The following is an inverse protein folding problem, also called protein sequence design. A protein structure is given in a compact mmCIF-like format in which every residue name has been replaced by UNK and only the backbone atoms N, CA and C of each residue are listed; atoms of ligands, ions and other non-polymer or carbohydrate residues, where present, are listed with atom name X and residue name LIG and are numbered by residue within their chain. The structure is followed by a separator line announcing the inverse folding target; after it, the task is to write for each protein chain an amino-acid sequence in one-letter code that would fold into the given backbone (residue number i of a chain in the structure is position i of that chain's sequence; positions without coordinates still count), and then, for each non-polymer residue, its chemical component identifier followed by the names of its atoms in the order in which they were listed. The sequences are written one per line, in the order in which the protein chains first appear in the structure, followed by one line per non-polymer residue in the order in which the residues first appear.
data_IF_986549471464
#
_entry.id   IF_986549471464
#
_cell.length_a   1.000
_cell.length_b   1.000
_cell.length_c   1.000
_cell.angle_alpha   90.00
_cell.angle_beta   90.00
_cell.angle_gamma   90.00
#
_symmetry.space_group_name_H-M   'P 1'
#
loop_
_entity.id
_entity.type
_entity.pdbx_description
1 polymer ?
#
# COMPACT_ATOMS: atom_id res chain seq x y z
N UNK A 1 6.51 21.66 25.75
CA UNK A 1 7.64 20.62 26.31
C UNK A 1 7.60 20.25 24.21
N UNK A 2 9.07 20.26 24.30
CA UNK A 2 9.81 20.01 22.92
C UNK A 2 9.56 18.40 22.66
N UNK A 3 9.86 18.94 20.91
CA UNK A 3 9.78 17.28 20.22
C UNK A 3 9.52 17.55 18.74
N UNK A 4 9.64 18.44 17.88
CA UNK A 4 10.33 18.42 16.72
C UNK A 4 9.98 17.42 15.98
N UNK A 5 9.49 18.09 14.82
CA UNK A 5 9.24 17.46 13.00
C UNK A 5 8.75 16.42 13.03
N UNK A 6 7.15 16.38 12.51
CA UNK A 6 7.29 15.16 11.29
C UNK A 6 8.28 15.34 10.27
N UNK A 7 9.06 14.73 10.23
CA UNK A 7 10.10 14.63 8.86
C UNK A 7 9.53 15.54 7.55
N UNK A 8 10.30 16.16 7.34
CA UNK A 8 9.87 16.90 5.84
C UNK A 8 10.51 15.76 4.93
N UNK A 9 9.28 14.77 4.64
CA UNK A 9 9.41 13.52 3.58
C UNK A 9 9.95 14.82 2.81
N UNK A 10 10.80 14.73 2.05
CA UNK A 10 11.57 15.68 1.00
C UNK A 10 11.11 14.42 0.07
N UNK A 11 9.92 14.11 -0.60
CA UNK A 11 9.39 13.50 -1.86
C UNK A 11 9.85 14.23 -3.13
N UNK A 12 10.85 14.07 -3.81
CA UNK A 12 11.84 14.82 -5.00
C UNK A 12 10.59 15.20 -5.87
N UNK A 13 10.14 15.91 -5.70
CA UNK A 13 9.14 16.54 -7.10
C UNK A 13 9.34 16.56 -7.97
N UNK A 14 9.03 15.05 -8.64
CA UNK A 14 8.91 14.76 -9.48
C UNK A 14 7.66 13.34 -9.97
N UNK A 15 6.69 13.83 -9.29
CA UNK A 15 5.47 12.74 -9.81
C UNK A 15 4.65 12.62 -8.38
N UNK A 16 3.46 13.27 -8.12
CA UNK A 16 2.55 12.70 -7.28
C UNK A 16 2.05 11.50 -7.48
N UNK A 17 2.69 10.39 -6.90
CA UNK A 17 2.65 9.26 -7.23
C UNK A 17 1.20 9.20 -6.84
N UNK A 18 1.07 9.51 -5.45
CA UNK A 18 -0.76 9.44 -4.65
C UNK A 18 -1.57 9.58 -5.41
N UNK A 19 -1.30 10.65 -5.70
CA UNK A 19 -2.26 11.30 -6.86
C UNK A 19 -2.94 10.91 -8.12
N UNK A 20 -1.47 10.33 -9.03
CA UNK A 20 -1.93 9.39 -9.67
C UNK A 20 -1.99 7.71 -10.19
N UNK A 21 -1.80 7.75 -8.99
CA UNK A 21 -2.36 6.12 -8.53
C UNK A 21 -3.78 6.14 -8.34
N UNK A 22 -4.36 7.28 -7.49
CA UNK A 22 -5.59 7.46 -7.10
C UNK A 22 -6.87 7.18 -8.59
N UNK A 23 -6.12 8.64 -9.35
CA UNK A 23 -6.61 8.38 -11.12
C UNK A 23 -6.82 7.02 -11.82
N UNK A 24 -5.70 6.01 -11.46
CA UNK A 24 -5.44 5.08 -12.49
C UNK A 24 -6.06 4.02 -12.73
N UNK A 25 -6.91 3.86 -11.18
CA UNK A 25 -7.31 2.48 -10.09
C UNK A 25 -8.67 2.25 -10.52
N UNK A 26 -9.41 3.39 -11.05
CA UNK A 26 -10.21 3.36 -11.44
C UNK A 26 -10.81 3.16 -13.23
N UNK A 27 -9.46 3.52 -14.36
CA UNK A 27 -9.22 3.11 -15.96
C UNK A 27 -9.32 1.64 -16.09
N UNK A 28 -8.94 0.74 -15.39
CA UNK A 28 -8.39 -0.88 -16.17
C UNK A 28 -9.11 -1.90 -15.43
N UNK A 29 -9.59 -2.28 -16.70
CA UNK A 29 -10.07 -3.34 -16.89
C UNK A 29 -9.00 -4.01 -17.71
N UNK A 30 -8.03 -4.87 -17.56
CA UNK A 30 -7.20 -5.85 -18.23
C UNK A 30 -6.08 -5.81 -17.54
N UNK A 31 -5.89 -5.75 -16.80
CA UNK A 31 -4.75 -5.83 -15.78
C UNK A 31 -3.98 -7.36 -14.92
N UNK A 32 -4.86 -8.25 -15.32
CA UNK A 32 -4.98 -9.34 -14.41
C UNK A 32 -4.52 -10.61 -15.37
N UNK A 33 -4.34 -10.40 -17.28
CA UNK A 33 -4.18 -11.52 -17.49
C UNK A 33 -2.69 -11.26 -17.87
N UNK A 34 -1.65 -10.61 -16.77
CA UNK A 34 -0.26 -10.65 -17.53
C UNK A 34 0.35 -10.92 -16.04
N UNK A 35 -0.65 -11.57 -14.92
CA UNK A 35 -0.23 -11.20 -13.19
C UNK A 35 1.43 -11.94 -13.38
N UNK A 36 1.44 -12.89 -14.30
CA UNK A 36 2.69 -13.90 -13.81
C UNK A 36 3.98 -13.21 -14.56
N UNK A 37 3.79 -12.46 -15.25
CA UNK A 37 5.22 -12.14 -16.41
C UNK A 37 5.64 -10.56 -15.38
N UNK A 38 4.29 -10.20 -14.70
CA UNK A 38 4.57 -8.46 -14.08
C UNK A 38 5.41 -9.37 -12.84
N UNK A 39 4.61 -10.95 -12.24
CA UNK A 39 5.25 -11.05 -10.84
C UNK A 39 6.57 -11.14 -10.85
N UNK A 40 7.17 -11.80 -11.94
CA UNK A 40 8.62 -11.70 -12.26
C UNK A 40 9.25 -10.20 -12.08
N UNK A 41 8.90 -9.78 -12.79
CA UNK A 41 9.52 -8.34 -13.30
C UNK A 41 9.50 -7.29 -11.71
N UNK A 42 8.03 -7.30 -11.03
CA UNK A 42 8.22 -6.94 -9.87
C UNK A 42 9.26 -7.27 -8.80
N UNK A 43 9.38 -8.54 -8.89
CA UNK A 43 10.90 -9.28 -8.10
C UNK A 43 11.80 -8.55 -7.91
N UNK A 44 12.34 -8.59 -9.27
CA UNK A 44 13.60 -7.49 -9.21
C UNK A 44 13.83 -6.09 -8.92
N UNK A 45 13.06 -5.71 -8.80
CA UNK A 45 12.51 -4.19 -8.15
C UNK A 45 12.51 -4.56 -6.50
N UNK A 46 13.64 -3.63 -6.44
CA UNK A 46 14.19 -4.00 -4.57
C UNK A 46 13.52 -2.50 -4.10
N UNK A 47 12.62 -2.10 -3.10
CA UNK A 47 12.39 -0.91 -2.65
C UNK A 47 13.06 -0.92 -0.90
N UNK A 48 13.38 0.52 -0.89
CA UNK A 48 13.80 1.30 0.16
C UNK A 48 12.98 1.12 1.36
N UNK A 49 13.41 1.68 2.04
CA UNK A 49 12.18 1.95 3.02
C UNK A 49 11.38 2.93 2.70
N UNK A 50 11.81 4.08 2.26
CA UNK A 50 10.82 5.45 2.24
C UNK A 50 9.53 5.00 1.25
N UNK A 51 10.61 4.23 0.03
CA UNK A 51 9.50 3.53 -1.21
C UNK A 51 8.37 2.52 -0.22
N UNK A 52 8.77 1.72 -0.26
CA UNK A 52 7.96 0.93 1.08
C UNK A 52 6.69 1.71 1.83
N UNK A 53 6.98 2.66 2.81
CA UNK A 53 6.51 3.57 3.15
C UNK A 53 5.58 4.08 2.80
N UNK A 54 5.69 4.74 1.38
CA UNK A 54 5.22 4.87 0.31
C UNK A 54 3.99 4.36 -0.34
N UNK A 55 4.40 3.02 -0.52
CA UNK A 55 3.93 2.14 -1.23
C UNK A 55 2.41 2.10 -0.18
N UNK A 56 2.95 1.15 0.92
CA UNK A 56 2.04 1.32 2.30
C UNK A 56 0.68 2.49 2.31
N UNK A 57 1.58 4.32 2.39
CA UNK A 57 0.75 4.80 2.49
C UNK A 57 -0.61 5.05 0.98
N UNK A 58 -0.15 5.09 -0.15
CA UNK A 58 -1.02 5.04 -1.36
C UNK A 58 -1.97 4.06 -1.19
N UNK A 59 -1.59 2.48 -1.31
CA UNK A 59 -2.46 1.85 -0.33
C UNK A 59 -3.47 2.01 0.85
N UNK A 60 -3.32 2.98 1.71
CA UNK A 60 -4.61 3.00 2.67
C UNK A 60 -5.32 4.08 2.10
N UNK A 61 -4.58 4.84 1.18
CA UNK A 61 -5.77 6.18 0.64
C UNK A 61 -6.61 5.69 -0.14
N UNK A 62 -5.95 4.14 -0.90
CA UNK A 62 -7.40 3.49 -1.52
C UNK A 62 -8.03 2.93 -0.88
N UNK A 63 -7.83 2.54 0.34
CA UNK A 63 -8.90 1.64 0.85
C UNK A 63 -10.16 2.40 2.05
N UNK A 64 -9.01 3.99 2.23
CA UNK A 64 -9.74 4.84 3.83
C UNK A 64 -10.14 6.23 3.25
N UNK A 65 -9.86 6.45 1.56
CA UNK A 65 -9.95 7.66 0.89
C UNK A 65 -9.68 9.01 1.65
N UNK A 66 -9.67 8.81 2.72
CA UNK A 66 -8.99 9.97 3.89
C UNK A 66 -8.09 10.23 5.14
N UNK A 67 -7.05 10.25 5.43
CA UNK A 67 -6.25 10.05 5.99
C UNK A 67 -6.45 10.24 7.23
N UNK A 68 -7.69 10.81 7.88
CA UNK A 68 -8.11 11.04 9.35
C UNK A 68 -8.83 9.93 9.52
N UNK A 69 -9.87 8.85 8.56
CA UNK A 69 -10.41 7.99 8.73
C UNK A 69 -9.74 6.40 8.85
N UNK A 70 -8.02 6.88 8.10
CA UNK A 70 -7.31 5.58 8.28
C UNK A 70 -6.99 4.99 9.78
N UNK A 71 -7.40 3.74 10.62
CA UNK A 71 -6.94 4.04 11.98
C UNK A 71 -5.38 3.08 11.68
N UNK A 72 -5.12 3.03 10.85
CA UNK A 72 -3.65 2.31 10.49
C UNK A 72 -2.41 3.04 10.54
N UNK A 73 -1.41 2.99 10.54
CA UNK A 73 0.07 3.68 9.79
C UNK A 73 0.59 2.52 9.10
N UNK A 74 1.09 3.33 7.96
CA UNK A 74 1.63 2.53 6.85
C UNK A 74 3.21 1.08 7.13
N UNK A 75 3.57 1.89 7.81
CA UNK A 75 4.02 0.86 9.14
C UNK A 75 3.79 -0.71 9.37
N UNK A 76 2.48 -0.01 10.03
CA UNK A 76 1.69 -1.36 10.39
C UNK A 76 1.07 -2.46 8.91
N UNK A 77 0.83 -1.89 7.97
CA UNK A 77 0.97 -2.95 6.62
C UNK A 77 1.93 -3.32 5.82
N UNK A 78 2.93 -2.83 6.14
CA UNK A 78 4.35 -3.29 5.11
C UNK A 78 4.98 -3.79 6.16
N UNK A 79 4.62 -4.06 7.53
CA UNK A 79 5.32 -4.81 8.58
C UNK A 79 4.69 -6.34 7.95
N UNK A 80 5.85 -7.64 7.60
CA UNK A 80 5.59 -8.53 7.61
C UNK A 80 4.49 -9.28 8.54
N UNK A 81 3.32 -10.18 8.71
CA UNK A 81 3.05 -11.33 9.83
C UNK A 81 3.91 -12.38 10.14
N UNK A 82 4.89 -12.82 9.09
CA UNK A 82 5.74 -13.63 9.68
C UNK A 82 7.35 -13.17 9.56
N UNK A 83 8.16 -13.37 10.49
CA UNK A 83 9.65 -12.87 10.35
C UNK A 83 10.50 -13.25 9.00
N UNK A 84 9.81 -14.32 8.98
CA UNK A 84 10.42 -15.18 7.41
C UNK A 84 10.57 -14.83 6.12
N UNK A 85 9.51 -14.00 6.08
CA UNK A 85 9.05 -13.00 4.49
C UNK A 85 9.13 -11.57 5.16
N UNK A 86 10.63 -11.51 5.07
CA UNK A 86 10.97 -9.95 5.32
C UNK A 86 11.61 -9.34 3.83
N UNK A 87 11.46 -10.18 2.76
CA UNK A 87 12.53 -9.50 1.44
C UNK A 87 11.65 -8.08 1.01
N UNK A 88 13.00 -7.15 0.61
CA UNK A 88 12.33 -5.86 0.13
C UNK A 88 11.85 -6.04 -1.43
N UNK A 89 11.93 -6.87 -1.80
CA UNK A 89 10.88 -6.29 -3.51
C UNK A 89 9.72 -6.11 -3.69
N UNK A 90 9.60 -5.25 -4.62
CA UNK A 90 8.76 -4.08 -4.71
C UNK A 90 7.03 -5.42 -4.61
N UNK A 91 7.01 -6.90 -5.15
CA UNK A 91 5.97 -8.06 -5.26
C UNK A 91 5.74 -8.83 -3.68
N UNK A 92 7.03 -8.78 -3.08
CA UNK A 92 6.56 -9.35 -1.89
C UNK A 92 6.39 -7.99 -0.61
N UNK A 93 6.70 -7.12 -1.16
CA UNK A 93 5.84 -5.59 -0.29
C UNK A 93 4.07 -5.36 -1.09
N UNK A 94 4.00 -5.24 -2.00
CA UNK A 94 2.73 -5.82 -2.32
C UNK A 94 1.67 -6.89 -1.67
N UNK A 95 2.41 -8.04 -1.77
CA UNK A 95 1.52 -9.02 -0.89
C UNK A 95 1.60 -9.09 0.90
N UNK A 96 2.69 -8.40 0.77
CA UNK A 96 2.52 -7.78 2.69
C UNK A 96 0.99 -7.05 2.86
N UNK A 97 1.31 -6.14 2.15
CA UNK A 97 0.27 -4.62 1.71
C UNK A 97 -1.17 -5.62 1.85
N UNK A 98 -1.58 -6.30 1.02
CA UNK A 98 -2.91 -6.99 0.40
C UNK A 98 -2.90 -7.89 1.29
N UNK A 99 -2.31 -8.64 2.32
CA UNK A 99 -2.58 -9.89 3.18
C UNK A 99 -2.89 -8.74 4.22
N UNK A 100 -2.16 -7.89 4.42
CA UNK A 100 -2.30 -6.98 5.79
C UNK A 100 -3.90 -6.22 5.83
N UNK A 101 -3.97 -5.69 4.67
CA UNK A 101 -5.13 -5.12 4.31
C UNK A 101 -6.54 -6.04 4.16
N UNK A 102 -6.36 -7.48 3.33
CA UNK A 102 -7.47 -8.07 3.33
C UNK A 102 -7.59 -9.07 5.07
N UNK A 103 -6.71 -9.21 5.03
CA UNK A 103 -7.42 -10.42 6.34
C UNK A 103 -7.49 -9.41 7.78
N UNK A 104 -7.40 -8.10 7.49
CA UNK A 104 -7.50 -7.01 8.70
C UNK A 104 -6.59 -7.75 10.14
N UNK A 105 -7.67 -7.32 11.17
CA UNK A 105 -7.08 -7.26 12.70
C UNK A 105 -6.03 -6.44 13.09
N UNK A 106 -5.40 -5.29 12.08
CA UNK A 106 -4.23 -4.81 12.98
C UNK A 106 -5.04 -3.54 13.86
N UNK A 107 -4.32 -3.26 14.57
CA UNK A 107 -4.89 -2.61 15.83
C UNK A 107 -4.54 -1.14 15.49
N UNK A 108 -5.44 -0.35 15.75
CA UNK A 108 -5.66 1.16 15.48
C UNK A 108 -6.37 1.66 16.17
N UNK A 109 -6.72 3.23 15.93
CA UNK A 109 -7.27 4.45 16.36
C UNK A 109 -8.20 4.64 15.86
N UNK A 110 -9.80 5.11 16.13
CA UNK A 110 -10.42 5.01 14.90
C UNK A 110 -10.02 6.79 14.97
N UNK A 111 -10.84 7.93 13.52
CA UNK A 111 -10.77 9.28 14.00
C UNK A 111 -11.50 9.99 15.21
N UNK A 112 -11.80 9.50 16.16
CA UNK A 112 -12.59 9.92 17.36
C UNK A 112 -11.57 9.51 18.49
N UNK A 113 -10.30 8.70 18.05
CA UNK A 113 -9.24 8.33 18.70
C UNK A 113 -9.61 6.95 20.01
N UNK A 114 -10.60 6.72 19.42
CA UNK A 114 -10.69 5.04 20.16
C UNK A 114 -10.28 3.86 19.49
N UNK A 115 -9.60 3.14 20.66
CA UNK A 115 -9.15 1.76 20.10
C UNK A 115 -9.94 0.83 19.14
N UNK A 116 -9.73 0.59 17.88
CA UNK A 116 -10.18 -0.08 17.22
C UNK A 116 -9.14 -1.22 16.29
N UNK A 117 -9.77 -2.29 15.85
CA UNK A 117 -8.94 -2.93 14.86
C UNK A 117 -9.47 -2.78 13.34
N UNK A 118 -8.63 -2.94 12.31
CA UNK A 118 -8.98 -3.20 11.00
C UNK A 118 -9.70 -4.45 10.55
N UNK A 119 -10.77 -3.95 10.00
CA UNK A 119 -12.16 -5.43 9.49
C UNK A 119 -11.15 -5.68 8.29
N UNK A 120 -11.74 -7.59 8.17
CA UNK A 120 -11.00 -8.20 7.00
C UNK A 120 -12.23 -7.50 6.21
N UNK A 121 -11.69 -7.72 4.61
CA UNK A 121 -12.25 -8.06 3.18
C UNK A 121 -12.79 -9.14 2.80
N UNK A 122 -14.10 -9.47 3.74
CA UNK A 122 -14.73 -10.61 2.92
C UNK A 122 -15.84 -10.45 2.10
N UNK A 123 -15.87 -9.77 1.32
CA UNK A 123 -16.92 -9.55 -0.15
C UNK A 123 -15.99 -9.49 -1.55
N UNK A 124 -16.42 -10.25 -1.73
CA UNK A 124 -15.74 -10.62 -3.63
C UNK A 124 -15.33 -9.23 -4.42
N UNK A 125 -16.42 -8.14 -4.66
CA UNK A 125 -16.35 -7.24 -5.27
C UNK A 125 -15.61 -5.92 -4.40
N UNK A 126 -15.33 -6.18 -2.71
CA UNK A 126 -14.36 -5.61 -2.16
C UNK A 126 -12.74 -5.89 -2.17
N UNK A 127 -12.61 -7.32 -2.36
CA UNK A 127 -11.40 -7.88 -3.04
C UNK A 127 -10.89 -7.79 -3.92
N UNK A 128 -11.77 -8.08 -5.35
CA UNK A 128 -11.34 -7.26 -6.51
C UNK A 128 -11.47 -5.86 -6.27
N UNK A 129 -11.33 -5.05 -6.23
CA UNK A 129 -11.15 -3.40 -5.63
C UNK A 129 -10.05 -3.64 -5.25
N UNK A 130 -9.54 -4.05 -4.09
CA UNK A 130 -8.34 -3.26 -3.50
C UNK A 130 -7.40 -4.20 -3.85
N UNK A 131 -7.44 -5.75 -4.97
CA UNK A 131 -6.50 -6.25 -5.46
C UNK A 131 -6.17 -5.60 -6.67
N UNK A 132 -7.25 -4.65 -7.57
CA UNK A 132 -7.01 -3.64 -8.79
C UNK A 132 -6.37 -2.87 -8.50
N UNK A 133 -6.83 -2.12 -7.42
CA UNK A 133 -6.08 -0.54 -6.52
C UNK A 133 -4.85 -1.35 -6.43
N UNK A 134 -3.90 -1.99 -5.81
CA UNK A 134 -3.03 -2.30 -5.10
C UNK A 134 -2.15 -2.57 -6.27
N UNK A 135 -2.77 -3.15 -7.46
CA UNK A 135 -2.01 -4.00 -8.37
C UNK A 135 -1.37 -2.28 -9.21
N UNK A 136 -2.17 -1.74 -9.47
CA UNK A 136 -1.91 -0.10 -10.07
C UNK A 136 -0.96 0.76 -9.33
N UNK A 137 -1.05 0.56 -8.16
CA UNK A 137 0.26 0.93 -7.39
C UNK A 137 1.44 0.75 -8.25
N UNK A 138 1.39 -0.73 -7.95
CA UNK A 138 2.59 -1.81 -8.15
C UNK A 138 3.47 -1.49 -9.22
N UNK A 139 2.44 -1.10 -10.24
CA UNK A 139 2.53 -0.98 -11.93
C UNK A 139 3.23 0.52 -11.77
N UNK A 140 2.69 1.30 -10.76
CA UNK A 140 3.40 2.95 -11.61
C UNK A 140 4.64 2.66 -10.66
N UNK A 141 5.17 1.79 -9.57
CA UNK A 141 6.51 1.55 -8.51
C UNK A 141 6.92 0.96 -9.90
N UNK A 142 6.95 -0.05 -10.17
CA UNK A 142 7.74 -0.38 -11.59
C UNK A 142 7.99 0.76 -12.43
N UNK A 143 6.95 1.49 -13.36
CA UNK A 143 7.50 2.54 -14.40
C UNK A 143 8.15 3.51 -14.06
N UNK A 144 8.47 3.67 -12.29
CA UNK A 144 9.52 4.75 -12.05
C UNK A 144 10.57 4.24 -11.41
N UNK A 145 10.82 3.19 -11.04
CA UNK A 145 12.14 2.16 -10.85
C UNK A 145 13.06 2.12 -12.09
N UNK A 146 12.28 1.57 -13.36
CA UNK A 146 12.40 1.00 -14.69
C UNK A 146 13.17 2.19 -14.94
#
# INVERSE_FOLDING_TARGET
MCGNNFGEIRVPHKGDIVGQVIEGAYEVLGVFDKVTDNMEAMKEIHLNSDEQHLFGRAALMVRYEDENKTPVTPEQIITPRRREDKQNDLWTTWQRVQENMIKGGLSGRSASGKNTRTRAITGIDGDIRINKALWVIAEQFRKWKS
#
